data_IF_705349489259
#
_entry.id   IF_705349489259
#
_cell.length_a   1.000
_cell.length_b   1.000
_cell.length_c   1.000
_cell.angle_alpha   90.00
_cell.angle_beta   90.00
_cell.angle_gamma   90.00
#
_symmetry.space_group_name_H-M   'P 1'
#
loop_
_entity.id
_entity.type
_entity.pdbx_description
1 polymer ?
#
# COMPACT_ATOMS: atom_id res chain seq x y z
N UNK A 1 0.72 -13.48 28.18
CA UNK A 1 -0.38 -14.23 28.26
C UNK A 1 -1.08 -15.60 28.76
N UNK A 2 -1.53 -15.97 30.16
CA UNK A 2 -1.74 -17.09 29.99
C UNK A 2 -2.32 -17.83 28.67
N UNK A 3 -1.57 -19.06 28.10
CA UNK A 3 -1.84 -19.57 27.41
C UNK A 3 -3.45 -20.55 27.25
N UNK A 4 -4.12 -20.73 28.46
CA UNK A 4 -5.30 -21.34 28.70
C UNK A 4 -6.15 -20.14 28.83
N UNK A 5 -6.03 -18.74 28.68
CA UNK A 5 -7.57 -17.81 28.71
C UNK A 5 -8.08 -17.84 27.73
N UNK A 6 -9.82 -17.88 27.63
CA UNK A 6 -10.39 -17.75 27.21
C UNK A 6 -10.37 -16.85 26.16
N UNK A 7 -10.51 -16.62 24.42
CA UNK A 7 -10.77 -15.45 23.51
C UNK A 7 -12.15 -15.07 23.81
N UNK A 8 -11.97 -13.83 23.97
CA UNK A 8 -13.01 -13.05 24.02
C UNK A 8 -13.64 -12.99 22.47
N UNK A 9 -15.04 -13.65 22.49
CA UNK A 9 -15.58 -12.95 21.37
C UNK A 9 -16.62 -12.11 21.65
N UNK A 10 -16.98 -11.19 20.63
CA UNK A 10 -18.00 -10.46 20.49
C UNK A 10 -20.11 -11.11 20.25
N UNK A 11 -20.63 -10.59 21.17
CA UNK A 11 -21.94 -11.99 21.33
C UNK A 11 -22.25 -12.24 20.11
N UNK A 12 -22.39 -11.54 18.74
CA UNK A 12 -23.05 -11.45 17.66
C UNK A 12 -22.15 -13.02 17.06
N UNK A 13 -21.17 -12.60 17.35
CA UNK A 13 -19.74 -14.17 16.69
C UNK A 13 -20.58 -15.32 18.08
N UNK A 14 -20.49 -15.09 19.10
CA UNK A 14 -20.66 -16.00 19.90
C UNK A 14 -22.06 -16.86 19.40
N UNK A 15 -23.23 -15.99 19.38
CA UNK A 15 -24.71 -16.42 19.23
C UNK A 15 -24.28 -16.89 17.90
N UNK A 16 -24.08 -17.01 17.09
CA UNK A 16 -23.83 -17.21 15.46
C UNK A 16 -22.60 -19.14 15.85
N UNK A 17 -21.98 -19.15 16.72
CA UNK A 17 -20.87 -20.31 16.48
C UNK A 17 -22.28 -21.53 17.84
N UNK A 18 -22.96 -20.65 18.70
CA UNK A 18 -23.73 -21.11 19.53
C UNK A 18 -24.83 -21.95 18.73
N UNK A 19 -25.25 -21.27 17.24
CA UNK A 19 -26.89 -21.64 16.55
C UNK A 19 -26.02 -23.51 16.04
N UNK A 20 -25.00 -22.85 15.61
CA UNK A 20 -24.49 -23.87 14.93
C UNK A 20 -24.01 -25.09 15.53
N UNK A 21 -23.66 -25.33 16.75
CA UNK A 21 -23.49 -25.80 17.78
C UNK A 21 -24.56 -26.50 18.49
N UNK A 22 -26.00 -25.76 18.18
CA UNK A 22 -26.85 -26.21 19.25
C UNK A 22 -27.99 -27.18 17.58
N UNK A 23 -27.35 -26.39 16.63
CA UNK A 23 -27.29 -27.72 15.24
C UNK A 23 -27.34 -29.10 15.43
N UNK A 24 -25.82 -28.85 15.97
CA UNK A 24 -25.05 -30.52 15.84
C UNK A 24 -23.85 -29.95 14.96
N UNK A 25 -23.70 -29.19 14.61
CA UNK A 25 -22.24 -28.93 13.89
C UNK A 25 -21.00 -28.38 14.89
N UNK A 26 -20.16 -28.28 14.40
CA UNK A 26 -18.91 -27.92 15.13
C UNK A 26 -18.85 -26.86 14.54
N UNK A 27 -18.34 -25.41 15.18
CA UNK A 27 -18.32 -24.35 14.79
C UNK A 27 -17.09 -23.33 15.46
N UNK A 28 -16.09 -22.91 14.88
CA UNK A 28 -15.08 -22.14 15.22
C UNK A 28 -14.54 -20.79 14.76
N UNK A 29 -14.36 -19.40 15.67
CA UNK A 29 -13.55 -18.51 15.18
C UNK A 29 -12.28 -19.19 14.46
N UNK A 30 -11.71 -18.42 13.54
CA UNK A 30 -10.21 -19.02 12.80
C UNK A 30 -9.32 -17.67 12.36
N UNK A 31 -8.37 -18.35 11.99
CA UNK A 31 -7.34 -17.71 11.34
C UNK A 31 -6.98 -16.65 11.96
N UNK A 32 -6.70 -15.36 11.17
CA UNK A 32 -6.62 -13.69 11.84
C UNK A 32 -7.04 -13.67 13.13
N UNK A 33 -8.64 -13.02 13.60
CA UNK A 33 -9.08 -13.04 14.91
C UNK A 33 -8.59 -14.18 15.67
N UNK A 34 -8.30 -15.37 15.43
CA UNK A 34 -7.54 -16.16 16.87
C UNK A 34 -5.97 -15.89 17.14
N UNK A 35 -5.44 -15.25 15.93
CA UNK A 35 -4.05 -14.81 15.73
C UNK A 35 -3.91 -13.65 16.74
N UNK A 36 -4.65 -12.18 15.89
CA UNK A 36 -4.26 -11.10 16.49
C UNK A 36 -5.33 -10.76 18.07
N UNK A 37 -6.34 -11.84 18.54
CA UNK A 37 -6.29 -12.09 20.24
C UNK A 37 -5.49 -12.61 20.86
N UNK A 38 -4.84 -13.72 20.52
CA UNK A 38 -3.67 -14.11 20.83
C UNK A 38 -2.62 -13.12 20.93
N UNK A 39 -2.38 -12.00 20.17
CA UNK A 39 -1.08 -11.46 20.45
C UNK A 39 -2.02 -10.50 20.98
N UNK A 40 -2.77 -10.00 21.48
CA UNK A 40 -3.87 -9.03 22.80
C UNK A 40 -4.21 -7.30 21.87
N UNK A 41 -4.41 -7.96 20.30
CA UNK A 41 -4.92 -6.96 19.34
C UNK A 41 -6.40 -7.00 19.25
N UNK A 42 -6.65 -5.98 19.31
CA UNK A 42 -8.52 -6.35 18.83
C UNK A 42 -8.85 -6.38 17.33
N UNK A 43 -9.49 -7.93 17.26
CA UNK A 43 -10.05 -8.29 15.66
C UNK A 43 -10.83 -7.44 15.22
N UNK A 44 -10.42 -6.96 14.16
CA UNK A 44 -11.63 -6.35 13.19
C UNK A 44 -12.23 -7.27 12.32
N UNK A 45 -12.29 -8.04 12.13
CA UNK A 45 -13.37 -8.78 10.89
C UNK A 45 -13.17 -10.41 11.68
N UNK A 46 -14.08 -11.48 11.94
CA UNK A 46 -14.00 -12.29 12.61
C UNK A 46 -14.38 -13.65 11.22
N UNK A 47 -13.23 -14.82 10.80
CA UNK A 47 -13.75 -15.57 10.26
C UNK A 47 -14.30 -16.52 10.72
N UNK A 48 -15.45 -17.31 10.43
CA UNK A 48 -15.79 -18.60 11.50
C UNK A 48 -15.59 -19.96 10.15
N UNK A 49 -15.50 -21.25 11.15
CA UNK A 49 -15.38 -22.03 10.29
C UNK A 49 -15.91 -23.55 10.81
N UNK A 50 -17.11 -24.18 9.80
CA UNK A 50 -17.76 -24.94 10.42
C UNK A 50 -17.75 -26.27 9.69
N UNK A 51 -18.32 -27.57 10.47
CA UNK A 51 -18.86 -28.87 9.46
C UNK A 51 -19.50 -29.31 8.95
N UNK A 52 -20.49 -27.95 9.41
CA UNK A 52 -21.83 -27.75 8.84
C UNK A 52 -21.85 -27.28 7.04
N UNK A 53 -22.50 -28.00 6.23
CA UNK A 53 -22.53 -27.52 4.87
C UNK A 53 -23.07 -26.73 3.96
N UNK A 54 -22.67 -25.77 3.18
CA UNK A 54 -23.43 -24.83 2.84
C UNK A 54 -25.09 -24.87 2.80
N UNK A 55 -25.43 -25.76 2.56
CA UNK A 55 -27.15 -25.29 2.28
C UNK A 55 -27.76 -25.89 4.07
N UNK A 56 -26.46 -26.67 4.86
CA UNK A 56 -26.83 -26.58 6.52
C UNK A 56 -26.88 -25.55 7.02
N UNK A 57 -25.88 -25.08 6.90
CA UNK A 57 -25.44 -23.34 7.00
C UNK A 57 -26.65 -22.63 6.98
N UNK A 58 -27.18 -22.90 5.69
CA UNK A 58 -28.49 -21.77 5.18
C UNK A 58 -29.81 -21.89 6.03
N UNK A 59 -29.59 -23.61 6.41
CA UNK A 59 -31.11 -23.97 6.93
C UNK A 59 -30.60 -23.41 8.19
N UNK A 60 -29.91 -23.45 9.04
CA UNK A 60 -29.49 -23.08 10.70
C UNK A 60 -29.87 -21.22 10.79
N UNK A 61 -29.79 -20.44 9.46
CA UNK A 61 -29.40 -19.38 9.45
C UNK A 61 -31.10 -18.60 8.70
N UNK A 62 -31.82 -19.11 8.35
CA UNK A 62 -32.79 -19.22 7.15
C UNK A 62 -33.86 -17.44 7.98
N UNK A 63 -33.51 -17.63 9.03
CA UNK A 63 -34.46 -16.20 9.42
C UNK A 63 -33.39 -15.24 9.39
N UNK A 64 -32.49 -15.22 9.19
CA UNK A 64 -30.87 -14.15 9.00
C UNK A 64 -31.23 -13.70 8.01
N UNK A 65 -30.54 -12.50 7.27
CA UNK A 65 -30.30 -12.40 5.88
C UNK A 65 -29.17 -12.78 5.55
N UNK A 66 -28.90 -13.46 4.39
CA UNK A 66 -27.38 -13.82 3.92
C UNK A 66 -26.82 -13.62 2.89
N UNK A 67 -25.56 -13.78 2.44
CA UNK A 67 -24.64 -13.25 1.44
C UNK A 67 -24.16 -14.96 1.01
N UNK A 68 -24.78 -15.10 0.09
CA UNK A 68 -24.79 -16.53 -0.93
C UNK A 68 -23.13 -16.90 -2.23
N UNK A 69 -22.93 -15.65 -2.24
CA UNK A 69 -21.41 -15.16 -3.44
C UNK A 69 -20.59 -16.32 -3.81
N UNK A 70 -20.29 -16.71 -2.26
CA UNK A 70 -19.04 -17.61 -1.83
C UNK A 70 -19.80 -18.97 -1.59
N UNK A 71 -20.97 -19.70 -1.89
CA UNK A 71 -21.34 -20.96 -1.56
C UNK A 71 -21.18 -21.81 -2.40
N UNK A 72 -20.13 -21.52 -3.81
CA UNK A 72 -19.73 -22.42 -4.41
C UNK A 72 -18.41 -22.99 -4.10
N UNK A 73 -18.17 -22.38 -3.56
CA UNK A 73 -16.54 -22.57 -2.34
C UNK A 73 -16.57 -23.11 -0.81
N UNK A 74 -17.82 -22.98 -0.65
CA UNK A 74 -18.32 -23.66 0.81
C UNK A 74 -18.53 -22.20 1.80
N UNK A 75 -18.89 -20.95 1.19
CA UNK A 75 -18.47 -19.89 2.54
C UNK A 75 -20.33 -19.30 2.64
N UNK A 76 -20.58 -19.03 3.37
CA UNK A 76 -21.99 -18.23 3.31
C UNK A 76 -21.80 -16.74 4.28
N UNK A 77 -22.16 -15.60 4.23
CA UNK A 77 -22.23 -14.98 4.74
C UNK A 77 -23.18 -14.70 5.97
N UNK A 78 -23.38 -14.31 6.65
CA UNK A 78 -24.53 -14.19 7.53
C UNK A 78 -24.53 -12.48 8.10
N UNK A 79 -25.63 -11.58 7.81
CA UNK A 79 -25.65 -10.15 7.84
C UNK A 79 -25.94 -10.03 9.49
N UNK A 80 -25.25 -9.44 10.31
CA UNK A 80 -25.06 -9.15 11.82
C UNK A 80 -25.36 -7.34 11.75
N UNK A 81 -25.84 -7.08 13.38
CA UNK A 81 -25.77 -5.89 13.01
C UNK A 81 -24.35 -5.07 12.70
N UNK A 82 -23.43 -5.42 13.34
CA UNK A 82 -21.90 -5.37 12.65
C UNK A 82 -20.99 -5.51 11.68
N UNK A 83 -21.89 -5.90 10.35
CA UNK A 83 -21.58 -6.62 9.21
C UNK A 83 -21.64 -7.69 8.86
N UNK A 84 -21.02 -8.03 7.58
CA UNK A 84 -21.12 -9.96 6.97
C UNK A 84 -20.28 -10.42 7.94
N UNK A 85 -20.79 -11.53 8.79
CA UNK A 85 -19.64 -12.40 9.21
C UNK A 85 -19.30 -13.79 8.30
N UNK A 86 -18.54 -14.17 7.49
CA UNK A 86 -17.97 -15.27 6.70
C UNK A 86 -18.18 -16.80 7.41
N UNK A 87 -18.88 -17.53 7.10
CA UNK A 87 -18.89 -18.89 7.55
C UNK A 87 -18.61 -19.71 6.80
N UNK A 88 -17.54 -20.60 6.66
CA UNK A 88 -17.11 -21.53 5.30
C UNK A 88 -16.74 -22.99 6.39
N UNK A 89 -17.29 -24.07 5.40
CA UNK A 89 -17.59 -25.14 5.69
C UNK A 89 -15.84 -25.09 5.26
N UNK A 90 -15.43 -26.45 6.47
CA UNK A 90 -14.38 -26.78 6.44
C UNK A 90 -14.14 -27.79 5.19
N UNK A 91 -12.95 -27.57 4.75
CA UNK A 91 -12.19 -28.21 3.34
C UNK A 91 -10.98 -28.29 3.42
N UNK A 92 -10.62 -29.09 2.36
CA UNK A 92 -9.19 -29.74 1.80
C UNK A 92 -9.21 -29.30 0.18
N UNK A 93 -8.42 -28.38 -0.31
CA UNK A 93 -8.61 -27.50 -1.56
C UNK A 93 -7.53 -28.66 -2.25
N UNK A 94 -7.94 -28.81 -3.75
CA UNK A 94 -6.86 -29.08 -4.70
C UNK A 94 -6.12 -28.23 -5.13
N UNK A 95 -5.14 -28.42 -6.46
CA UNK A 95 -4.07 -27.80 -7.05
C UNK A 95 -4.80 -26.33 -7.17
N UNK A 96 -4.10 -25.30 -7.49
CA UNK A 96 -4.71 -24.27 -8.21
C UNK A 96 -3.99 -23.85 -9.61
N UNK A 97 -4.78 -23.91 -10.11
CA UNK A 97 -4.10 -24.08 -11.30
C UNK A 97 -4.36 -22.64 -12.28
N UNK A 98 -5.16 -21.82 -11.79
CA UNK A 98 -5.24 -20.56 -12.15
C UNK A 98 -4.22 -19.58 -10.84
N UNK A 99 -3.24 -20.24 -10.03
CA UNK A 99 -2.81 -19.64 -8.97
C UNK A 99 -4.30 -18.84 -8.13
N UNK A 100 -5.51 -18.87 -8.17
CA UNK A 100 -6.37 -18.26 -7.51
C UNK A 100 -7.76 -19.13 -6.81
N UNK A 101 -8.02 -19.50 -7.70
CA UNK A 101 -9.39 -21.39 -7.13
C UNK A 101 -8.49 -22.41 -7.34
N UNK A 102 -8.62 -23.36 -6.42
CA UNK A 102 -8.32 -24.40 -6.23
C UNK A 102 -9.45 -24.92 -7.08
N UNK A 103 -8.74 -26.14 -7.75
CA UNK A 103 -9.51 -26.81 -9.00
C UNK A 103 -10.69 -27.35 -8.42
N UNK A 104 -10.65 -28.20 -7.14
CA UNK A 104 -12.26 -28.62 -6.60
C UNK A 104 -11.57 -28.15 -4.63
N UNK A 105 -12.65 -28.41 -4.23
CA UNK A 105 -13.03 -28.13 -2.75
C UNK A 105 -13.39 -29.32 -2.47
N UNK A 106 -13.18 -29.94 -1.45
CA UNK A 106 -13.32 -31.25 -0.52
C UNK A 106 -14.43 -30.89 0.58
N UNK A 107 -15.77 -31.02 1.31
CA UNK A 107 -16.09 -30.72 2.30
C UNK A 107 -15.06 -32.28 3.49
N UNK A 108 -14.74 -31.43 4.51
CA UNK A 108 -14.15 -32.23 5.14
C UNK A 108 -15.05 -32.04 6.44
N UNK A 109 -14.97 -33.36 7.82
CA UNK A 109 -16.31 -33.15 8.40
C UNK A 109 -14.80 -32.56 10.08
N UNK A 110 -13.58 -32.37 9.77
CA UNK A 110 -12.71 -32.01 10.88
C UNK A 110 -11.85 -30.96 10.73
N UNK A 111 -12.14 -30.20 11.60
CA UNK A 111 -11.11 -29.09 11.66
C UNK A 111 -9.50 -28.78 11.35
N UNK A 112 -9.17 -29.90 12.05
CA UNK A 112 -7.78 -29.96 11.47
C UNK A 112 -7.54 -30.24 9.98
N UNK A 113 -8.31 -30.82 9.11
CA UNK A 113 -7.60 -30.73 8.04
C UNK A 113 -8.33 -29.72 7.72
N UNK A 114 -9.09 -28.71 7.96
CA UNK A 114 -8.76 -26.94 7.49
C UNK A 114 -7.81 -26.48 7.77
N UNK A 115 -7.86 -26.66 9.18
CA UNK A 115 -6.57 -26.14 9.14
C UNK A 115 -5.50 -26.14 8.89
N UNK A 116 -5.15 -27.47 8.34
CA UNK A 116 -3.65 -28.12 7.82
C UNK A 116 -3.43 -27.50 6.06
N UNK A 117 -4.41 -26.74 5.32
CA UNK A 117 -4.36 -26.25 4.15
C UNK A 117 -4.03 -24.69 4.49
N UNK A 118 -3.61 -24.08 5.44
CA UNK A 118 -3.68 -22.66 5.23
C UNK A 118 -2.06 -22.63 5.32
N UNK A 119 -1.91 -21.23 5.63
CA UNK A 119 -0.56 -20.49 5.08
C UNK A 119 0.62 -21.13 6.22
N UNK A 120 0.54 -20.29 7.86
CA UNK A 120 1.16 -20.34 8.22
C UNK A 120 0.29 -20.68 9.91
N UNK A 121 1.17 -21.20 10.61
CA UNK A 121 1.08 -22.30 11.60
C UNK A 121 -0.09 -21.21 12.61
N UNK A 122 0.54 -19.74 12.96
CA UNK A 122 -0.16 -18.58 13.63
C UNK A 122 -1.51 -18.42 13.38
N UNK A 123 -1.87 -18.77 11.44
CA UNK A 123 -3.25 -18.73 11.21
C UNK A 123 -4.01 -19.74 11.06
N UNK A 124 -3.37 -21.04 11.43
CA UNK A 124 -3.89 -21.91 11.54
C UNK A 124 -4.08 -22.77 13.27
N UNK A 125 -4.75 -21.65 13.84
CA UNK A 125 -5.60 -21.73 15.00
C UNK A 125 -7.25 -21.58 15.31
N UNK A 126 -7.72 -22.34 15.58
CA UNK A 126 -9.56 -21.94 15.92
C UNK A 126 -9.81 -21.80 17.56
N UNK A 127 -10.55 -21.01 17.42
CA UNK A 127 -11.46 -20.96 18.93
C UNK A 127 -12.82 -21.49 18.71
N UNK A 128 -13.21 -21.89 19.63
CA UNK A 128 -14.77 -22.09 20.31
C UNK A 128 -15.37 -21.84 21.54
N UNK A 129 -15.88 -21.05 22.58
CA UNK A 129 -16.05 -20.85 23.18
C UNK A 129 -16.36 -22.46 24.22
N UNK A 130 -17.02 -23.50 23.52
CA UNK A 130 -17.51 -24.73 23.94
C UNK A 130 -16.04 -25.34 23.81
N UNK A 131 -15.37 -25.80 22.66
CA UNK A 131 -14.31 -26.52 22.52
C UNK A 131 -13.12 -26.14 22.84
N UNK A 132 -13.11 -24.73 23.34
CA UNK A 132 -11.34 -24.30 23.31
C UNK A 132 -10.83 -24.42 21.68
N UNK A 133 -9.54 -24.28 22.30
CA UNK A 133 -8.46 -23.88 20.86
C UNK A 133 -8.45 -25.20 20.54
N UNK A 134 -8.45 -25.30 18.74
CA UNK A 134 -7.77 -26.21 18.14
C UNK A 134 -6.72 -25.77 17.41
N UNK A 135 -5.57 -25.88 17.63
CA UNK A 135 -4.36 -25.91 17.32
C UNK A 135 -3.00 -27.00 17.32
N UNK A 136 -3.46 -27.96 16.04
CA UNK A 136 -2.88 -29.01 15.80
C UNK A 136 -1.07 -28.69 14.98
N UNK A 137 -1.29 -27.35 14.91
CA UNK A 137 0.51 -26.96 14.11
C UNK A 137 1.24 -26.25 14.86
N UNK A 138 0.72 -25.78 16.56
CA UNK A 138 1.24 -25.04 17.20
C UNK A 138 1.50 -23.88 17.14
N UNK A 139 0.72 -23.16 16.39
CA UNK A 139 0.60 -21.31 16.20
C UNK A 139 0.63 -20.37 17.28
N UNK A 140 0.04 -20.93 18.43
CA UNK A 140 0.01 -20.40 19.59
C UNK A 140 1.42 -19.75 20.39
N UNK A 141 2.32 -21.48 20.18
CA UNK A 141 2.96 -21.67 20.91
C UNK A 141 4.19 -20.47 19.89
N UNK A 142 4.27 -21.00 18.52
CA UNK A 142 5.19 -20.03 17.15
C UNK A 142 4.56 -18.37 17.59
N UNK A 143 3.26 -18.14 17.66
CA UNK A 143 3.34 -16.61 18.25
C UNK A 143 4.11 -16.48 19.59
N UNK A 144 3.88 -17.33 20.80
CA UNK A 144 4.62 -16.67 21.80
C UNK A 144 5.83 -16.65 21.63
N UNK A 145 6.60 -17.53 20.78
CA UNK A 145 7.89 -17.35 20.28
C UNK A 145 8.69 -16.21 19.65
N UNK A 146 7.25 -15.85 19.23
CA UNK A 146 7.42 -14.41 17.64
C UNK A 146 8.00 -15.35 17.04
N UNK A 147 7.62 -16.03 16.43
CA UNK A 147 8.17 -17.14 15.18
C UNK A 147 6.72 -17.29 13.50
N UNK A 148 7.32 -17.01 13.18
CA UNK A 148 6.39 -17.33 11.34
C UNK A 148 6.73 -19.06 11.13
N UNK A 149 5.89 -19.57 10.92
CA UNK A 149 6.15 -20.91 9.78
C UNK A 149 4.97 -21.55 9.25
N UNK A 150 5.71 -22.18 8.42
CA UNK A 150 4.53 -22.17 7.35
C UNK A 150 3.91 -23.71 8.21
N UNK A 151 2.63 -24.15 7.51
CA UNK A 151 2.18 -25.42 7.80
C UNK A 151 3.01 -26.61 7.20
N UNK A 152 2.83 -27.47 7.79
CA UNK A 152 3.68 -28.56 7.57
C UNK A 152 4.86 -28.57 6.29
N UNK A 153 4.75 -28.99 5.30
CA UNK A 153 6.39 -28.73 4.45
C UNK A 153 6.19 -27.22 3.67
N UNK A 154 7.19 -26.15 4.06
CA UNK A 154 6.70 -25.16 3.48
C UNK A 154 7.11 -25.51 1.73
N UNK A 155 8.30 -26.10 1.24
CA UNK A 155 8.36 -26.47 -0.56
C UNK A 155 7.17 -26.87 -0.65
N UNK A 156 6.21 -27.51 -0.11
CA UNK A 156 4.87 -27.75 -0.82
C UNK A 156 3.67 -26.51 -0.77
N UNK A 157 3.94 -26.39 0.49
CA UNK A 157 2.84 -25.09 0.86
C UNK A 157 2.99 -23.68 -0.67
N UNK A 158 4.03 -23.44 -0.33
CA UNK A 158 4.71 -22.48 -1.29
C UNK A 158 4.27 -23.13 -2.87
N UNK A 159 4.48 -23.75 -3.05
CA UNK A 159 4.21 -24.69 -4.47
C UNK A 159 2.69 -24.86 -4.41
N UNK A 160 1.75 -24.73 -3.79
CA UNK A 160 0.34 -24.54 -3.90
C UNK A 160 0.27 -23.14 -4.33
N UNK A 161 0.34 -22.25 -3.43
CA UNK A 161 0.32 -20.66 -3.67
C UNK A 161 1.39 -20.01 -3.19
N UNK A 162 2.07 -19.24 -4.41
CA UNK A 162 3.67 -18.60 -4.48
C UNK A 162 3.02 -17.43 -3.65
N UNK A 163 1.97 -16.73 -3.61
CA UNK A 163 1.36 -15.86 -3.10
C UNK A 163 1.65 -15.95 -1.52
N UNK A 164 1.68 -16.60 -1.11
CA UNK A 164 2.04 -17.22 0.68
C UNK A 164 3.22 -16.83 1.16
N UNK A 165 4.27 -16.75 -0.11
CA UNK A 165 5.54 -15.52 0.07
C UNK A 165 5.81 -14.47 0.65
N UNK A 166 4.60 -13.46 -0.40
CA UNK A 166 4.64 -12.55 -0.02
C UNK A 166 4.05 -12.09 1.23
N UNK A 167 2.89 -13.04 1.70
CA UNK A 167 1.87 -13.00 2.57
C UNK A 167 2.88 -13.31 3.47
N UNK A 168 4.18 -14.00 3.98
CA UNK A 168 4.70 -14.40 4.71
C UNK A 168 6.01 -13.27 5.05
N UNK A 169 6.29 -12.02 4.13
CA UNK A 169 7.01 -11.35 4.16
C UNK A 169 6.52 -10.37 4.92
N UNK A 170 5.02 -9.84 4.67
CA UNK A 170 3.99 -9.30 5.55
C UNK A 170 3.58 -9.72 6.72
N UNK A 171 3.74 -10.65 7.09
CA UNK A 171 3.53 -11.72 8.74
C UNK A 171 4.86 -10.94 9.30
N UNK A 172 5.67 -11.62 8.82
CA UNK A 172 6.92 -11.20 9.48
C UNK A 172 7.24 -9.87 10.21
N UNK A 173 6.80 -8.80 8.57
CA UNK A 173 6.95 -7.53 9.09
C UNK A 173 6.34 -6.96 9.63
N UNK A 174 4.77 -7.51 9.85
CA UNK A 174 3.77 -6.47 10.19
C UNK A 174 3.50 -7.20 11.77
N UNK A 175 3.98 -8.23 12.34
CA UNK A 175 3.95 -8.67 13.52
C UNK A 175 5.66 -8.96 14.82
N UNK A 176 6.23 -8.24 13.59
CA UNK A 176 7.59 -8.56 14.15
C UNK A 176 8.61 -9.70 14.56
N UNK A 177 7.80 -10.75 13.44
CA UNK A 177 8.04 -12.08 13.76
C UNK A 177 9.03 -12.76 12.90
N UNK A 178 10.22 -13.53 14.00
CA UNK A 178 11.03 -14.10 12.94
C UNK A 178 10.63 -15.27 12.38
N UNK A 179 11.50 -15.71 10.99
CA UNK A 179 11.12 -16.13 9.90
C UNK A 179 11.83 -18.09 10.66
N UNK A 180 10.94 -18.99 10.43
CA UNK A 180 11.42 -19.90 10.62
C UNK A 180 12.54 -20.57 9.55
N UNK A 181 13.83 -21.28 9.84
CA UNK A 181 15.32 -21.02 9.13
C UNK A 181 14.49 -22.19 7.48
N UNK A 182 13.58 -23.20 7.79
CA UNK A 182 12.95 -23.81 6.89
C UNK A 182 12.18 -23.38 5.59
N UNK A 183 11.23 -22.66 6.96
CA UNK A 183 10.40 -21.66 5.94
C UNK A 183 10.76 -20.51 5.15
N UNK A 184 12.14 -19.60 6.05
CA UNK A 184 12.81 -18.74 5.19
C UNK A 184 13.16 -19.53 3.83
N UNK A 185 14.10 -20.61 4.04
CA UNK A 185 14.47 -21.01 3.18
C UNK A 185 13.77 -21.41 1.62
N UNK A 186 12.81 -21.93 1.77
CA UNK A 186 11.85 -22.44 0.89
C UNK A 186 11.16 -21.17 -0.03
N UNK A 187 11.08 -19.88 1.22
CA UNK A 187 10.53 -18.22 0.86
C UNK A 187 11.43 -17.73 -0.73
N UNK A 188 12.84 -17.81 -0.09
CA UNK A 188 13.57 -17.74 -1.04
C UNK A 188 13.68 -18.66 -2.27
N UNK A 189 13.67 -19.80 -1.86
CA UNK A 189 14.19 -20.99 -3.41
C UNK A 189 12.86 -21.28 -4.27
N UNK A 190 12.13 -20.62 -3.96
CA UNK A 190 10.49 -20.73 -4.55
C UNK A 190 9.96 -19.03 -5.54
N UNK A 191 10.66 -17.98 -5.03
CA UNK A 191 10.46 -16.85 -5.15
C UNK A 191 9.98 -16.65 -6.84
N UNK A 192 11.11 -17.08 -7.35
CA UNK A 192 10.69 -17.19 -8.86
C UNK A 192 9.06 -17.36 -9.08
N UNK A 193 8.57 -18.26 -8.71
CA UNK A 193 7.34 -18.82 -9.00
C UNK A 193 6.36 -17.72 -8.80
N UNK A 194 6.39 -16.74 -8.19
CA UNK A 194 5.30 -15.55 -8.24
C UNK A 194 5.15 -14.68 -9.54
N UNK A 195 6.13 -14.81 -10.14
CA UNK A 195 6.05 -13.95 -11.47
C UNK A 195 5.07 -15.21 -12.35
N UNK A 196 4.18 -15.78 -11.86
CA UNK A 196 2.91 -16.66 -12.33
C UNK A 196 1.86 -16.03 -12.01
N UNK A 197 1.71 -15.61 -10.51
CA UNK A 197 0.51 -15.08 -9.99
C UNK A 197 -0.30 -14.04 -10.40
N UNK A 198 -1.34 -14.22 -10.51
CA UNK A 198 -2.14 -12.43 -10.80
C UNK A 198 -1.93 -11.66 -10.34
N UNK A 199 -1.49 -10.49 -11.11
CA UNK A 199 -1.06 -9.14 -10.81
C UNK A 199 -1.62 -8.29 -9.70
N UNK A 200 -2.67 -8.17 -9.66
CA UNK A 200 -4.00 -7.72 -8.58
C UNK A 200 -3.63 -8.12 -7.28
N UNK A 201 -2.91 -9.27 -6.97
CA UNK A 201 -3.28 -10.29 -5.77
C UNK A 201 -1.77 -10.14 -5.39
N UNK A 202 -0.98 -10.00 -6.45
CA UNK A 202 0.35 -9.84 -5.66
C UNK A 202 0.58 -8.03 -5.53
N UNK A 203 0.10 -6.72 -5.93
CA UNK A 203 -0.48 -5.77 -6.04
C UNK A 203 -0.99 -5.21 -4.52
N UNK A 204 -1.97 -6.23 -4.04
CA UNK A 204 -2.68 -5.76 -3.29
C UNK A 204 -1.68 -6.26 -1.53
N UNK A 205 -1.05 -7.42 -1.88
CA UNK A 205 0.18 -7.96 -0.89
C UNK A 205 1.15 -6.64 -0.54
N UNK A 206 1.61 -6.01 -1.55
CA UNK A 206 2.77 -5.26 -1.63
C UNK A 206 1.67 -4.01 -1.04
N UNK A 207 0.87 -3.45 -1.38
CA UNK A 207 -0.52 -2.45 -0.75
C UNK A 207 0.12 -2.25 0.76
N UNK A 208 -0.42 -3.84 1.03
CA UNK A 208 -0.83 -4.06 2.76
C UNK A 208 0.63 -3.78 3.02
N UNK A 209 2.01 -4.26 2.21
CA UNK A 209 3.35 -4.39 2.73
C UNK A 209 4.10 -3.11 3.25
N UNK A 210 4.02 -2.58 1.77
CA UNK A 210 4.94 -1.08 1.96
C UNK A 210 5.11 -0.14 2.99
N UNK A 211 3.31 0.30 4.03
CA UNK A 211 3.38 1.12 4.54
C UNK A 211 4.01 0.55 6.00
N UNK A 212 4.58 -0.69 6.29
CA UNK A 212 5.14 -1.53 7.29
C UNK A 212 6.42 -1.43 7.30
N UNK A 213 6.71 -1.73 6.06
CA UNK A 213 8.63 -1.70 6.19
C UNK A 213 10.02 -1.02 6.37
N UNK A 214 10.54 -1.80 7.56
CA UNK A 214 12.14 -1.04 7.39
C UNK A 214 12.27 -1.18 6.53
N UNK A 215 13.97 -0.19 6.80
CA UNK A 215 15.00 -0.28 5.31
C UNK A 215 15.57 -2.08 5.82
N UNK A 216 15.79 -2.50 6.86
CA UNK A 216 16.28 -3.86 7.42
C UNK A 216 15.36 -4.45 6.82
N UNK A 217 13.85 -4.70 6.46
CA UNK A 217 12.53 -5.36 5.92
C UNK A 217 13.34 -5.30 4.57
N UNK A 218 13.58 -4.56 3.71
CA UNK A 218 13.62 -4.11 2.28
C UNK A 218 14.38 -4.83 2.05
N UNK A 219 15.87 -4.75 2.56
CA UNK A 219 17.25 -5.43 2.03
C UNK A 219 16.84 -6.56 2.42
N UNK A 220 16.59 -7.41 3.53
CA UNK A 220 16.64 -8.73 3.51
C UNK A 220 15.64 -9.29 2.80
N UNK A 221 14.71 -9.02 2.76
CA UNK A 221 13.60 -9.38 1.47
C UNK A 221 13.48 -9.10 0.12
N UNK A 222 14.88 -8.19 -0.49
CA UNK A 222 15.17 -7.67 -1.51
C UNK A 222 14.91 -9.34 -2.95
N UNK A 223 15.50 -10.06 -2.54
CA UNK A 223 15.29 -11.11 -3.64
C UNK A 223 13.84 -11.31 -3.91
N UNK A 224 13.07 -11.60 -2.70
CA UNK A 224 12.03 -11.88 -3.30
C UNK A 224 11.37 -10.96 -3.55
N UNK A 225 11.14 -9.65 -3.00
CA UNK A 225 10.88 -7.89 -4.16
C UNK A 225 10.97 -7.71 -5.69
N UNK A 226 12.10 -8.36 -5.89
CA UNK A 226 12.99 -8.33 -6.89
C UNK A 226 12.34 -9.56 -8.19
N UNK A 227 11.77 -10.71 -7.35
CA UNK A 227 11.11 -11.58 -8.30
C UNK A 227 9.27 -10.84 -8.39
N UNK A 228 8.96 -10.15 -8.17
CA UNK A 228 7.71 -9.99 -8.42
C UNK A 228 8.06 -7.99 -9.34
N UNK A 229 9.22 -7.21 -8.67
CA UNK A 229 9.13 -6.17 -9.44
C UNK A 229 10.85 -6.25 -9.82
N UNK A 230 11.27 -7.26 -11.21
CA UNK A 230 12.18 -7.82 -11.55
C UNK A 230 13.33 -5.77 -11.86
N UNK A 231 13.12 -4.92 -12.30
CA UNK A 231 13.45 -3.77 -11.98
C UNK A 231 14.29 -3.43 -10.76
N UNK A 232 13.70 -3.70 -9.65
CA UNK A 232 14.67 -3.96 -8.78
C UNK A 232 16.24 -4.14 -8.74
N UNK A 233 16.23 -5.62 -9.06
CA UNK A 233 16.78 -6.37 -8.84
C UNK A 233 18.35 -6.12 -9.47
N UNK A 234 18.65 -5.01 -10.77
CA UNK A 234 19.87 -4.65 -11.06
C UNK A 234 20.45 -3.40 -9.66
N UNK A 235 19.35 -3.10 -9.64
CA UNK A 235 19.62 -1.85 -8.00
C UNK A 235 20.46 -2.52 -6.88
N UNK A 236 20.30 -4.05 -6.59
CA UNK A 236 20.96 -4.68 -5.45
C UNK A 236 22.37 -4.40 -5.83
N UNK A 237 23.40 -4.10 -4.82
CA UNK A 237 24.63 -3.75 -4.22
C UNK A 237 25.12 -2.93 -5.88
N UNK A 238 24.56 -2.14 -6.54
CA UNK A 238 24.53 -0.69 -7.46
C UNK A 238 25.42 0.28 -7.07
N UNK A 239 26.74 0.20 -7.54
CA UNK A 239 28.11 1.06 -6.78
C UNK A 239 27.14 2.35 -7.72
N UNK A 240 27.23 3.61 -7.21
CA UNK A 240 26.68 4.66 -7.78
C UNK A 240 27.88 5.54 -8.05
N UNK A 241 29.72 4.75 -7.51
CA UNK A 241 30.28 5.66 -7.59
C UNK A 241 30.18 7.37 -7.53
N UNK A 242 29.66 7.42 -6.47
CA UNK A 242 29.67 9.37 -6.48
C UNK A 242 29.63 9.42 -4.85
N UNK A 243 30.31 10.45 -4.19
CA UNK A 243 31.41 10.50 -2.78
C UNK A 243 30.13 11.15 -2.17
N UNK A 244 29.10 11.25 -3.07
CA UNK A 244 27.49 11.94 -2.12
C UNK A 244 26.68 10.29 -1.78
N UNK A 245 27.16 9.55 -2.06
CA UNK A 245 26.33 8.13 -1.40
C UNK A 245 27.67 7.12 -1.14
N UNK A 246 27.34 6.92 0.52
CA UNK A 246 27.94 5.94 1.39
C UNK A 246 27.33 4.19 0.54
N UNK A 247 26.19 3.96 0.38
CA UNK A 247 25.51 3.19 -0.31
C UNK A 247 25.01 2.71 -0.86
N UNK A 248 24.89 1.38 -1.56
CA UNK A 248 24.64 0.83 -2.90
C UNK A 248 23.18 1.62 -2.94
N UNK A 249 22.58 1.21 -4.45
CA UNK A 249 21.51 2.33 -4.53
C UNK A 249 20.05 1.47 -4.41
N UNK A 250 20.05 0.12 -3.58
CA UNK A 250 18.99 -0.34 -3.13
C UNK A 250 19.03 0.00 -1.82
N UNK A 251 20.01 -0.39 -1.05
CA UNK A 251 20.39 0.43 -0.26
C UNK A 251 19.41 1.54 0.71
N UNK A 252 20.49 2.33 -0.27
CA UNK A 252 19.71 4.19 -0.20
C UNK A 252 17.86 4.07 -0.15
N UNK A 253 17.45 3.15 -1.36
CA UNK A 253 16.03 3.35 -1.64
C UNK A 253 15.52 2.78 -0.52
N UNK A 254 15.90 1.67 0.00
CA UNK A 254 15.04 1.30 1.20
C UNK A 254 15.08 1.69 2.31
N UNK A 255 16.57 2.63 2.94
CA UNK A 255 16.10 4.00 3.92
C UNK A 255 15.32 4.84 3.46
N UNK A 256 15.21 5.29 1.96
CA UNK A 256 14.59 6.37 1.90
C UNK A 256 12.76 6.11 2.09
N UNK A 257 12.44 4.80 1.68
CA UNK A 257 11.34 3.96 1.56
C UNK A 257 10.43 4.38 2.98
N UNK A 258 11.83 3.86 3.94
CA UNK A 258 11.78 3.42 5.56
C UNK A 258 11.61 5.14 6.17
N UNK A 259 12.21 6.22 6.11
CA UNK A 259 11.97 7.79 5.63
C UNK A 259 10.79 8.50 5.62
N UNK A 260 10.01 7.98 4.73
CA UNK A 260 8.77 8.78 3.80
C UNK A 260 7.69 7.93 5.33
N UNK A 261 6.78 8.93 5.47
CA UNK A 261 5.08 8.61 6.07
C UNK A 261 4.88 7.44 5.66
N UNK A 262 4.12 6.80 6.16
CA UNK A 262 3.32 5.44 5.49
C UNK A 262 1.65 5.73 4.58
N UNK A 263 2.22 6.57 3.76
CA UNK A 263 1.35 7.07 2.99
C UNK A 263 1.78 6.60 1.53
N UNK A 264 0.55 6.02 1.37
CA UNK A 264 1.19 4.47 -0.21
C UNK A 264 1.55 5.09 -1.37
N UNK A 265 1.04 6.08 -1.92
CA UNK A 265 1.63 6.52 -3.15
C UNK A 265 3.50 7.05 -2.81
N UNK A 266 3.26 7.81 -1.70
CA UNK A 266 4.86 8.50 -1.20
C UNK A 266 5.74 6.94 -1.04
N UNK A 267 5.03 6.32 -0.37
CA UNK A 267 5.93 4.74 -0.41
C UNK A 267 6.12 3.95 -1.32
N UNK A 268 5.63 3.80 -2.60
CA UNK A 268 5.31 4.05 -3.94
C UNK A 268 6.39 4.45 -4.60
N UNK A 269 6.45 5.62 -4.41
CA UNK A 269 7.24 6.94 -5.22
C UNK A 269 8.81 6.62 -4.75
N UNK A 270 8.54 6.53 -3.56
CA UNK A 270 10.00 6.09 -2.50
C UNK A 270 10.83 4.90 -3.06
N UNK A 271 10.07 4.04 -3.06
CA UNK A 271 10.54 2.54 -3.72
C UNK A 271 11.34 2.93 -5.00
N UNK A 272 10.56 3.46 -6.07
CA UNK A 272 10.40 3.68 -7.53
C UNK A 272 11.44 4.52 -8.01
N UNK A 273 11.83 5.87 -6.94
CA UNK A 273 12.27 7.38 -7.25
C UNK A 273 13.40 6.84 -8.56
N UNK A 274 14.10 6.40 -7.84
CA UNK A 274 16.00 5.66 -8.16
C UNK A 274 15.73 4.46 -9.17
N UNK A 275 15.18 3.99 -9.73
CA UNK A 275 14.74 3.30 -10.91
C UNK A 275 15.30 3.35 -12.17
N UNK A 276 15.36 4.75 -12.62
CA UNK A 276 15.77 5.00 -13.75
C UNK A 276 17.65 5.27 -13.94
N UNK A 277 18.11 5.29 -12.55
CA UNK A 277 19.30 5.27 -12.45
C UNK A 277 20.22 4.49 -13.22
N UNK A 278 19.92 3.57 -13.13
CA UNK A 278 20.57 1.88 -13.39
C UNK A 278 20.66 1.92 -15.36
N UNK A 279 19.85 2.39 -16.12
CA UNK A 279 19.46 2.56 -17.70
C UNK A 279 20.19 3.64 -17.91
N UNK A 280 20.34 5.24 -16.88
CA UNK A 280 20.60 6.02 -17.50
C UNK A 280 22.47 6.31 -16.61
N UNK A 281 23.03 5.34 -16.04
CA UNK A 281 24.11 5.43 -15.42
C UNK A 281 25.38 5.68 -16.90
N UNK A 282 25.84 6.73 -16.15
CA UNK A 282 27.31 7.19 -17.29
C UNK A 282 28.88 7.64 -16.36
N UNK A 283 30.14 7.12 -16.87
CA UNK A 283 30.80 7.55 -15.75
C UNK A 283 31.44 8.71 -16.95
N UNK A 284 32.13 9.95 -16.25
CA UNK A 284 32.80 10.93 -16.78
C UNK A 284 34.30 10.26 -16.19
N UNK A 285 35.21 11.32 -16.84
CA UNK A 285 36.83 11.09 -17.40
C UNK A 285 37.71 10.46 -16.02
N UNK A 286 37.11 11.07 -14.61
CA UNK A 286 37.41 10.62 -13.39
C UNK A 286 37.09 9.01 -12.65
N UNK A 287 36.23 8.71 -13.63
CA UNK A 287 35.09 7.78 -13.08
C UNK A 287 34.46 8.13 -11.83
N UNK A 288 33.65 9.09 -11.95
CA UNK A 288 32.83 9.84 -11.09
C UNK A 288 31.30 9.32 -11.69
N UNK A 289 30.39 8.80 -11.22
CA UNK A 289 29.08 8.52 -11.77
C UNK A 289 28.02 9.54 -11.89
N UNK A 290 27.16 9.38 -12.97
CA UNK A 290 26.77 10.44 -13.76
C UNK A 290 25.23 9.74 -13.89
N UNK A 291 23.76 10.03 -13.42
CA UNK A 291 22.11 9.43 -14.02
C UNK A 291 21.53 11.11 -14.85
N UNK A 292 21.84 11.48 -15.96
CA UNK A 292 21.16 12.50 -16.35
C UNK A 292 19.99 11.92 -17.04
N UNK A 293 18.55 12.71 -16.64
CA UNK A 293 17.73 12.43 -16.78
C UNK A 293 16.95 11.13 -16.38
N UNK A 294 17.26 10.70 -14.53
CA UNK A 294 17.28 9.39 -14.16
C UNK A 294 15.67 9.37 -14.18
N UNK A 295 15.15 10.87 -13.31
CA UNK A 295 13.64 11.08 -12.69
C UNK A 295 12.42 11.01 -13.59
N UNK A 296 12.90 11.21 -14.77
CA UNK A 296 11.85 11.32 -16.09
C UNK A 296 11.85 9.44 -16.48
N UNK A 297 13.06 9.22 -16.93
CA UNK A 297 13.37 7.42 -17.01
C UNK A 297 12.75 7.35 -15.54
N UNK A 298 13.06 7.27 -14.53
CA UNK A 298 12.32 6.24 -13.53
C UNK A 298 10.97 6.59 -13.44
N UNK A 299 10.19 7.51 -14.10
CA UNK A 299 8.19 7.98 -13.89
C UNK A 299 8.16 7.13 -14.77
N UNK A 300 8.53 6.39 -16.35
CA UNK A 300 8.32 5.79 -17.36
C UNK A 300 8.19 4.76 -17.09
N UNK A 301 9.06 3.99 -16.03
CA UNK A 301 9.62 2.78 -15.89
C UNK A 301 8.37 2.68 -14.67
N UNK A 302 8.63 3.51 -13.76
CA UNK A 302 7.50 3.16 -12.64
C UNK A 302 6.05 3.17 -13.06
N UNK A 303 5.46 3.86 -14.19
CA UNK A 303 4.29 4.07 -15.11
C UNK A 303 4.21 2.51 -15.52
N UNK A 304 5.19 2.01 -16.06
CA UNK A 304 5.18 0.36 -16.80
C UNK A 304 5.22 -0.34 -15.67
N UNK A 305 5.70 -0.43 -14.61
CA UNK A 305 6.11 -1.31 -13.23
C UNK A 305 4.35 -1.32 -12.35
N UNK A 306 3.74 0.03 -12.16
CA UNK A 306 2.75 -0.35 -11.77
C UNK A 306 1.73 -0.22 -12.31
N UNK A 307 1.18 -0.24 -13.66
CA UNK A 307 0.43 -0.50 -15.12
C UNK A 307 0.55 -2.11 -14.61
N UNK A 308 1.73 -2.79 -15.01
CA UNK A 308 1.67 -4.12 -14.98
C UNK A 308 1.07 -5.16 -13.96
N UNK A 309 1.65 -4.23 -12.81
CA UNK A 309 0.72 -4.65 -11.34
C UNK A 309 -0.60 -4.56 -11.81
N UNK A 310 -1.57 -4.44 -12.32
CA UNK A 310 -2.40 -3.27 -11.99
C UNK A 310 -3.29 -2.51 -11.61
N UNK A 311 -1.97 -1.83 -10.30
CA UNK A 311 -2.69 -0.24 -10.05
C UNK A 311 -3.62 0.45 -10.54
N UNK A 312 -4.82 1.09 -9.54
CA UNK A 312 -5.38 2.19 -9.86
C UNK A 312 -4.59 3.51 -11.00
N UNK A 313 -5.47 4.22 -11.77
CA UNK A 313 -5.02 5.05 -12.21
C UNK A 313 -5.04 6.10 -11.78
N UNK A 314 -5.17 6.45 -10.43
CA UNK A 314 -5.12 7.47 -9.76
C UNK A 314 -4.03 7.46 -8.91
N UNK A 315 -3.55 6.13 -8.30
CA UNK A 315 -2.04 5.85 -7.99
C UNK A 315 -1.02 5.71 -8.78
N UNK A 316 -1.20 5.74 -9.93
CA UNK A 316 0.01 5.25 -11.14
C UNK A 316 0.54 6.96 -11.30
N UNK A 317 -0.91 7.62 -11.57
CA UNK A 317 -0.62 9.48 -11.77
C UNK A 317 0.22 9.72 -10.68
N UNK A 318 -0.08 9.58 -9.23
CA UNK A 318 0.63 10.37 -8.13
C UNK A 318 1.90 10.21 -7.82
N UNK A 319 2.14 8.76 -8.10
CA UNK A 319 3.79 8.03 -8.13
C UNK A 319 4.10 8.90 -9.70
N UNK A 320 3.95 8.74 -10.50
CA UNK A 320 4.81 9.07 -11.90
C UNK A 320 5.04 11.01 -11.69
N UNK A 321 3.91 11.65 -10.93
CA UNK A 321 4.21 12.93 -10.82
C UNK A 321 5.29 13.04 -9.79
N UNK A 322 5.37 12.35 -8.53
CA UNK A 322 6.45 12.32 -7.39
C UNK A 322 7.81 11.85 -8.07
N UNK A 323 7.46 10.68 -8.66
CA UNK A 323 8.86 10.36 -9.08
C UNK A 323 9.48 11.32 -9.94
N UNK A 324 8.84 12.14 -11.31
CA UNK A 324 9.38 13.00 -12.08
C UNK A 324 9.45 14.37 -11.94
N UNK A 325 8.72 14.63 -10.09
CA UNK A 325 8.90 16.02 -9.96
C UNK A 325 9.94 16.07 -8.71
N UNK A 326 10.39 14.43 -8.32
CA UNK A 326 11.46 14.80 -6.74
C UNK A 326 12.53 15.43 -6.71
N UNK A 327 13.10 15.58 -8.17
CA UNK A 327 14.20 16.58 -8.24
C UNK A 327 14.44 17.57 -8.24
N UNK A 328 12.67 18.62 -8.17
CA UNK A 328 12.34 19.78 -8.32
C UNK A 328 12.89 20.89 -7.57
N UNK A 329 13.71 21.65 -7.02
CA UNK A 329 14.50 22.54 -6.21
C UNK A 329 13.45 23.15 -5.36
N UNK A 330 13.24 22.54 -4.35
CA UNK A 330 11.98 23.62 -3.76
C UNK A 330 12.92 24.61 -2.75
N UNK A 331 12.45 25.63 -2.32
CA UNK A 331 13.45 26.58 -1.30
C UNK A 331 12.01 27.70 -0.65
N UNK A 332 12.47 27.78 0.64
CA UNK A 332 11.71 28.54 1.52
C UNK A 332 11.80 30.19 1.17
N UNK A 333 11.13 30.03 0.34
CA UNK A 333 10.84 31.62 -0.41
C UNK A 333 9.05 31.31 -0.92
N UNK A 334 8.19 32.10 -0.09
CA UNK A 334 6.44 32.28 -0.14
C UNK A 334 5.93 32.30 -1.64
N UNK A 335 7.12 32.67 -2.94
CA UNK A 335 6.35 33.05 -3.68
C UNK A 335 6.27 31.42 -4.53
N UNK A 336 7.65 31.40 -4.25
CA UNK A 336 7.97 29.71 -5.26
C UNK A 336 7.27 29.21 -4.68
N UNK A 337 7.13 29.20 -3.25
CA UNK A 337 5.87 27.51 -2.73
C UNK A 337 4.70 27.81 -3.17
N UNK A 338 4.16 28.86 -3.20
CA UNK A 338 2.40 29.28 -4.02
C UNK A 338 2.69 28.74 -5.42
N UNK A 339 3.51 29.02 -5.74
CA UNK A 339 4.02 28.82 -7.63
C UNK A 339 3.34 27.27 -7.33
N UNK A 340 4.54 26.25 -6.64
CA UNK A 340 4.79 24.88 -6.81
C UNK A 340 2.94 24.78 -6.47
N UNK A 341 2.87 24.85 -5.48
CA UNK A 341 1.41 24.80 -4.87
C UNK A 341 -0.03 24.77 -5.88
N UNK A 342 0.23 26.12 -6.25
CA UNK A 342 -0.97 26.31 -7.58
C UNK A 342 -0.71 25.14 -8.76
N UNK A 343 0.64 24.64 -8.96
CA UNK A 343 0.23 23.85 -10.48
C UNK A 343 0.17 21.91 -9.35
N UNK A 344 0.73 22.29 -8.19
CA UNK A 344 0.62 20.66 -8.17
C UNK A 344 -0.19 20.23 -6.83
N UNK A 345 -0.83 21.51 -6.41
CA UNK A 345 -1.24 21.16 -5.21
C UNK A 345 -0.35 21.19 -3.32
N UNK A 346 -1.04 21.64 -2.80
CA UNK A 346 -0.54 21.67 -1.38
C UNK A 346 -0.15 19.91 -0.72
N UNK A 347 -0.83 18.97 -1.03
CA UNK A 347 -0.22 17.62 -0.61
C UNK A 347 0.66 16.99 -1.82
N UNK A 348 1.05 17.63 -2.78
CA UNK A 348 1.89 16.73 -3.72
C UNK A 348 2.68 17.49 -3.03
N UNK A 349 3.30 19.17 -2.76
CA UNK A 349 4.46 19.72 -2.33
C UNK A 349 4.50 19.13 -0.63
N UNK A 350 3.84 18.63 -0.16
CA UNK A 350 4.18 18.41 1.18
C UNK A 350 5.06 16.57 0.63
N UNK A 351 4.43 15.91 -0.01
CA UNK A 351 5.02 14.66 0.12
C UNK A 351 6.27 14.75 -1.26
N UNK A 352 6.58 15.45 -1.99
CA UNK A 352 7.78 15.81 -2.64
C UNK A 352 8.67 16.40 -1.48
N UNK A 353 8.17 17.20 -0.67
CA UNK A 353 9.10 17.65 0.86
C UNK A 353 9.85 16.31 0.82
N UNK A 354 8.88 15.59 1.60
CA UNK A 354 9.19 14.51 2.35
C UNK A 354 10.12 13.71 1.51
N UNK A 355 9.49 13.23 0.20
CA UNK A 355 10.67 12.62 -0.36
C UNK A 355 11.98 12.98 -0.58
N UNK A 356 12.21 14.07 -0.74
CA UNK A 356 13.44 14.90 -1.05
C UNK A 356 14.22 14.73 0.60
N UNK A 357 13.63 15.22 1.41
CA UNK A 357 14.34 15.04 2.95
C UNK A 357 15.05 13.92 3.41
N UNK A 358 13.47 12.81 2.86
CA UNK A 358 14.47 11.44 3.19
C UNK A 358 15.21 10.90 2.10
N UNK A 359 15.38 11.00 0.83
CA UNK A 359 16.36 10.81 0.23
C UNK A 359 17.76 11.64 0.41
N UNK A 360 17.56 12.72 0.82
CA UNK A 360 18.47 13.38 1.23
C UNK A 360 19.52 13.19 2.67
N UNK A 361 18.52 12.67 3.25
CA UNK A 361 19.08 12.48 4.66
C UNK A 361 19.47 10.85 4.86
N UNK A 362 19.23 10.33 3.95
CA UNK A 362 19.62 8.70 3.78
C UNK A 362 20.97 8.64 2.69
N UNK A 363 21.56 9.12 2.48
CA UNK A 363 23.18 9.16 1.75
C UNK A 363 24.27 8.38 2.39
N UNK A 364 23.70 8.52 3.60
CA UNK A 364 25.25 7.53 4.22
C UNK A 364 26.40 8.28 4.25
N UNK A 365 26.34 9.69 4.15
CA UNK A 365 27.35 10.77 4.21
C UNK A 365 27.31 11.57 5.37
N UNK A 366 28.08 11.80 6.15
CA UNK A 366 28.50 12.95 7.04
C UNK A 366 27.64 14.47 6.56
N UNK A 367 27.58 14.53 5.80
CA UNK A 367 26.72 16.11 5.12
C UNK A 367 25.36 15.16 4.63
N UNK A 368 24.76 14.44 4.69
CA UNK A 368 24.13 13.84 4.40
C UNK A 368 22.73 15.00 5.46
N UNK A 369 21.65 15.41 5.16
CA UNK A 369 21.00 16.20 5.94
C UNK A 369 21.01 17.46 6.40
N UNK A 370 20.68 18.65 5.57
CA UNK A 370 20.74 19.61 5.72
C UNK A 370 19.37 20.02 5.92
N UNK A 371 18.72 19.42 7.12
CA UNK A 371 17.77 19.36 7.64
C UNK A 371 16.98 20.76 7.78
N UNK A 372 17.96 21.57 8.39
CA UNK A 372 17.37 22.73 8.77
C UNK A 372 16.69 23.56 7.20
N UNK A 373 16.98 23.57 5.93
CA UNK A 373 16.69 23.80 4.97
C UNK A 373 15.11 23.19 4.94
N UNK A 374 14.70 22.05 4.93
CA UNK A 374 13.67 21.80 4.84
C UNK A 374 12.13 21.90 5.96
N UNK A 375 12.92 22.42 7.56
CA UNK A 375 12.20 22.89 8.53
C UNK A 375 11.77 24.03 8.05
N UNK A 376 12.62 25.25 7.29
CA UNK A 376 12.34 26.85 6.74
C UNK A 376 11.63 26.08 5.53
N UNK A 377 11.06 25.15 4.81
CA UNK A 377 10.36 25.40 4.12
C UNK A 377 8.83 25.23 4.88
N UNK A 378 9.26 23.80 5.24
CA UNK A 378 7.80 23.40 6.23
C UNK A 378 6.96 24.78 6.98
N UNK A 379 8.06 25.74 7.95
CA UNK A 379 7.49 26.34 8.51
C UNK A 379 6.82 27.43 7.62
N UNK A 380 7.29 28.16 6.24
CA UNK A 380 6.73 28.76 5.34
C UNK A 380 5.23 27.94 4.70
N UNK A 381 5.27 26.76 4.31
CA UNK A 381 4.40 25.93 4.08
C UNK A 381 3.35 25.74 5.09
N UNK A 382 3.56 25.70 6.50
CA UNK A 382 2.44 26.31 7.48
C UNK A 382 2.24 27.57 7.77
N UNK A 383 2.92 28.91 7.13
CA UNK A 383 2.50 29.85 7.43
C UNK A 383 1.26 30.64 5.96
N UNK A 384 1.42 29.83 5.05
CA UNK A 384 1.43 29.33 3.11
C UNK A 384 -0.71 29.32 3.69
N UNK A 385 -0.72 28.13 4.56
CA UNK A 385 -1.79 26.79 4.63
C UNK A 385 -2.49 28.17 5.92
N UNK A 386 -2.18 28.68 6.86
CA UNK A 386 -2.64 29.39 7.67
C UNK A 386 -3.26 30.67 7.33
N UNK A 387 -2.51 31.51 5.80
CA UNK A 387 -3.01 32.48 5.41
C UNK A 387 -4.59 32.61 4.98
N UNK A 388 -5.44 31.81 4.67
CA UNK A 388 -6.41 31.07 4.08
C UNK A 388 -6.24 31.70 2.16
N UNK A 389 -5.40 31.53 1.53
CA UNK A 389 -4.90 32.24 0.40
C UNK A 389 -5.46 31.34 -1.03
N UNK A 390 -5.79 31.92 -1.85
CA UNK A 390 -6.25 31.51 -2.91
C UNK A 390 -4.97 30.53 -3.49
N UNK A 391 -5.22 29.51 -3.71
CA UNK A 391 -4.16 28.68 -3.93
C UNK A 391 -4.40 27.51 -4.58
N UNK A 392 -5.64 27.46 -5.33
CA UNK A 392 -6.02 26.89 -6.51
C UNK A 392 -7.49 27.61 -7.38
N UNK A 393 -7.62 26.89 -8.67
CA UNK A 393 -9.21 27.68 -9.46
C UNK A 393 -9.97 28.04 -8.75
N UNK A 394 -10.81 26.95 -7.25
CA UNK A 394 -11.81 26.91 -6.80
C UNK A 394 -11.62 27.87 -5.33
N UNK A 395 -10.65 28.72 -5.68
CA UNK A 395 -9.73 29.73 -4.65
C UNK A 395 -10.56 30.92 -4.97
N UNK A 396 -10.29 31.21 -6.32
CA UNK A 396 -10.18 32.56 -6.97
C UNK A 396 -11.75 32.94 -6.77
N UNK A 397 -12.06 34.41 -6.66
CA UNK A 397 -13.37 35.14 -6.63
C UNK A 397 -14.25 34.88 -7.77
N UNK A 398 -13.39 34.62 -9.02
CA UNK A 398 -13.95 34.51 -10.27
C UNK A 398 -13.78 32.92 -10.63
N UNK A 399 -15.01 32.37 -11.83
CA UNK A 399 -15.27 31.26 -11.94
C UNK A 399 -14.97 31.31 -13.81
N UNK A 400 -15.37 29.99 -14.19
CA UNK A 400 -15.64 30.19 -15.91
C UNK A 400 -16.45 31.14 -16.83
N UNK A 401 -17.89 31.24 -15.47
CA UNK A 401 -19.33 31.66 -16.39
C UNK A 401 -19.09 33.06 -16.63
N UNK A 402 -18.15 33.53 -15.26
CA UNK A 402 -18.00 35.08 -15.47
C UNK A 402 -17.06 35.20 -16.48
N UNK A 403 -16.23 34.44 -16.87
CA UNK A 403 -15.36 34.74 -18.23
C UNK A 403 -15.89 34.41 -19.54
N UNK A 404 -17.22 34.26 -19.45
CA UNK A 404 -17.63 33.57 -20.65
C UNK A 404 -18.55 35.24 -20.89
N UNK A 405 -19.12 35.37 -19.59
CA UNK A 405 -20.13 36.42 -19.76
C UNK A 405 -18.96 37.93 -20.53
N UNK A 406 -17.86 37.86 -20.77
CA UNK A 406 -16.87 38.92 -20.84
C UNK A 406 -16.29 38.67 -21.86
N UNK A 407 -16.58 37.36 -22.90
CA UNK A 407 -16.82 36.76 -24.83
C UNK A 407 -15.52 35.86 -24.04
N UNK A 408 -14.56 35.53 -23.08
CA UNK A 408 -13.73 34.33 -23.25
C UNK A 408 -14.64 33.42 -23.52
N UNK A 409 -13.88 32.06 -24.66
CA UNK A 409 -14.68 30.64 -24.85
C UNK A 409 -13.72 29.63 -25.02
N UNK A 410 -13.69 28.04 -25.13
CA UNK A 410 -13.10 27.26 -25.30
C UNK A 410 -11.93 27.03 -24.13
N UNK A 411 -11.17 26.89 -24.69
CA UNK A 411 -9.79 26.74 -23.83
C UNK A 411 -9.22 27.79 -23.35
N UNK A 412 -9.91 29.50 -24.13
CA UNK A 412 -9.03 30.51 -23.36
C UNK A 412 -9.81 31.05 -21.80
N UNK A 413 -10.84 30.04 -21.37
CA UNK A 413 -11.18 29.80 -20.32
C UNK A 413 -9.97 29.91 -19.59
N UNK A 414 -9.64 28.18 -19.33
CA UNK A 414 -8.95 27.69 -18.64
C UNK A 414 -7.46 28.11 -18.26
N UNK A 415 -7.39 28.98 -19.95
CA UNK A 415 -5.82 29.91 -19.59
C UNK A 415 -5.68 31.26 -19.02
N UNK A 416 -7.24 32.01 -19.21
CA UNK A 416 -7.50 32.81 -18.09
C UNK A 416 -7.10 33.14 -16.91
N UNK A 417 -8.21 31.68 -16.48
CA UNK A 417 -8.18 31.66 -15.19
C UNK A 417 -6.67 31.01 -14.20
N UNK A 418 -6.01 30.55 -15.34
CA UNK A 418 -4.71 29.86 -14.76
C UNK A 418 -3.67 31.24 -14.50
N UNK A 419 -3.89 32.21 -15.33
CA UNK A 419 -3.08 33.33 -15.44
C UNK A 419 -3.44 34.05 -14.40
N UNK A 420 -4.79 34.26 -14.03
CA UNK A 420 -5.74 34.92 -12.88
C UNK A 420 -4.76 34.37 -11.25
N UNK A 421 -5.28 33.39 -11.54
CA UNK A 421 -4.79 32.41 -10.08
C UNK A 421 -3.14 32.82 -10.18
N UNK A 422 -2.38 32.77 -10.79
CA UNK A 422 -0.69 32.86 -10.91
C UNK A 422 -0.44 34.24 -10.08
N UNK A 423 -1.41 35.42 -10.97
CA UNK A 423 -1.22 36.50 -9.96
C UNK A 423 -1.40 36.96 -9.16
N UNK A 424 -2.77 36.17 -8.49
CA UNK A 424 -3.28 36.13 -7.21
C UNK A 424 -1.77 35.33 -6.47
N UNK A 425 -1.62 34.61 -6.52
CA UNK A 425 -0.79 33.65 -5.68
C UNK A 425 0.77 34.83 -5.94
N UNK A 426 0.78 35.36 -7.03
CA UNK A 426 2.20 36.09 -6.84
C UNK A 426 1.73 37.60 -6.06
N UNK A 427 0.68 37.81 -5.15
CA UNK A 427 0.25 38.99 -4.84
C UNK A 427 -0.10 40.44 -5.35
N UNK A 428 0.22 40.17 -7.33
CA UNK A 428 0.12 41.17 -7.79
C UNK A 428 -1.01 41.74 -8.22
N UNK A 429 -2.86 41.26 -7.81
CA UNK A 429 -3.59 41.17 -7.85
C UNK A 429 -4.33 40.89 -6.70
N UNK A 430 -5.11 41.74 -6.15
CA UNK A 430 -6.12 41.39 -4.70
C UNK A 430 -7.35 39.99 -5.45
N UNK A 431 -7.98 39.10 -4.38
CA UNK A 431 -8.24 37.84 -4.90
C UNK A 431 -9.65 38.49 -4.87
N UNK A 432 -10.17 39.77 -5.68
CA UNK A 432 -11.85 40.25 -5.46
C UNK A 432 -12.26 40.63 -7.44
N UNK A 433 -13.59 39.96 -7.16
CA UNK A 433 -13.83 39.67 -8.44
C UNK A 433 -14.13 40.98 -9.23
N UNK A 434 -13.75 42.31 -9.04
CA UNK A 434 -14.32 42.96 -9.43
C UNK A 434 -13.18 43.56 -10.83
N UNK A 435 -12.00 43.26 -9.63
CA UNK A 435 -10.57 43.75 -9.89
C UNK A 435 -10.21 42.39 -10.82
N UNK A 436 -10.25 41.01 -10.88
CA UNK A 436 -9.84 40.19 -11.42
C UNK A 436 -10.51 39.98 -12.43
N UNK A 437 -11.93 40.54 -12.78
CA UNK A 437 -12.81 40.44 -13.95
C UNK A 437 -12.63 41.69 -14.95
N UNK A 438 -11.90 42.94 -14.27
CA UNK A 438 -11.74 43.85 -15.11
C UNK A 438 -10.31 43.77 -15.62
N UNK A 439 -9.37 43.28 -15.23
CA UNK A 439 -8.44 42.59 -15.93
C UNK A 439 -8.18 41.90 -16.98
N UNK A 440 -9.26 40.73 -16.25
CA UNK A 440 -9.64 39.66 -17.61
C UNK A 440 -9.80 40.09 -18.70
N UNK A 441 -11.01 41.52 -18.55
CA UNK A 441 -11.69 42.55 -19.68
C UNK A 441 -10.54 43.26 -20.34
N UNK A 442 -9.16 43.66 -19.82
CA UNK A 442 -8.56 44.66 -20.44
C UNK A 442 -7.42 43.86 -21.21
N UNK A 443 -7.20 42.26 -20.71
CA UNK A 443 -6.47 41.47 -21.50
C UNK A 443 -7.15 40.82 -22.40
N UNK A 444 -8.41 40.62 -22.58
CA UNK A 444 -9.10 40.10 -23.50
C UNK A 444 -9.18 41.60 -24.54
N UNK A 445 -8.91 42.67 -24.75
CA UNK A 445 -9.40 43.81 -25.34
C UNK A 445 -8.03 43.64 -26.10
N UNK A 446 -6.83 43.67 -25.07
CA UNK A 446 -5.83 43.91 -26.32
C UNK A 446 -4.83 42.91 -26.75
N UNK A 447 -5.36 42.01 -26.18
CA UNK A 447 -4.44 40.29 -26.89
C UNK A 447 -5.49 39.51 -27.74
N UNK A 448 -6.69 39.37 -27.41
CA UNK A 448 -7.26 38.48 -28.28
C UNK A 448 -8.64 39.02 -28.78
N UNK A 449 -8.64 40.31 -29.44
CA UNK A 449 -9.69 40.73 -30.95
C UNK A 449 -8.65 41.09 -31.06
N UNK A 450 -7.53 40.96 -31.10
CA UNK A 450 -6.59 41.44 -32.32
C UNK A 450 -5.68 40.82 -33.47
N UNK A 451 -6.64 38.80 -32.82
CA UNK A 451 -6.53 38.09 -33.72
C UNK A 451 -7.42 37.26 -34.19
#
# INVERSE_FOLDING_TARGET
MNPYEPMFLPESIAEIINALETAGFSAYAVGGCVRDACLGLDPHDYDLCTSALPEQTEAVFRDRRLVLAGKKHGTIGVVTATGVVEITTFRTEGSYRDNRHPDWVQFVPDVESDLARRDFTVNATAYSPTRGYADPFGGREDLRKGILRAVGDPEKRFQEDALRILRGVRFAVRFGLKVDAATEQAMFSQAARMDSLARERVFEELCKLLPLVTAEDLQRFAPILAAVIPELKPMIGFDQRSPHHAYDLYTHVAHVVAGVPADLALRWAALLHDVGKVPTFTLDETGRGHFYNHAAKGAEMAEEILRRLKAPNALREQVDLLIDKHMLWLVPEKKQLRRQIGRLGMGTVYQLLSLQQAANSNKGTEKSGDNEKYLQILDVLEEIRSEDGCLSLKDLAVNGNDLVQIGFSGRTIGLMLNWLLEQVMEETLPNERSVLLAWAQQVWTDAWQGS
#
